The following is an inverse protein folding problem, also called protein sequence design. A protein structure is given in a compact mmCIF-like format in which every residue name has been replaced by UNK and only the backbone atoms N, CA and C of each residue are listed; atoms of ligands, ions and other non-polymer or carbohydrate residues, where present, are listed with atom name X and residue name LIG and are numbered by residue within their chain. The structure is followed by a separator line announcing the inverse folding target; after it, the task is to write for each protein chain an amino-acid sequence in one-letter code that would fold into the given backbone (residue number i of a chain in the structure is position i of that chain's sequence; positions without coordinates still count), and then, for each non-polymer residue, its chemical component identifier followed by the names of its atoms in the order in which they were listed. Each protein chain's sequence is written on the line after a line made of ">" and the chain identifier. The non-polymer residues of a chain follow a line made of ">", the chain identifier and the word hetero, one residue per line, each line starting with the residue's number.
data_IF_862392461381
#
_entry.id   IF_862392461381
#
_cell.length_a   1.000
_cell.length_b   1.000
_cell.length_c   1.000
_cell.angle_alpha   90.00
_cell.angle_beta   90.00
_cell.angle_gamma   90.00
#
_symmetry.space_group_name_H-M   'P 1'
#
loop_
_entity.id
_entity.type
_entity.pdbx_description
1 polymer ?
#
# COMPACT_ATOMS: atom_id res chain seq x y z
N UNK A 1 20.25 18.48 -38.69
CA UNK A 1 18.38 18.13 -38.58
C UNK A 1 18.00 16.90 -38.12
N UNK A 2 18.40 15.95 -39.20
CA UNK A 2 17.91 14.32 -38.68
C UNK A 2 18.15 13.76 -37.72
N UNK A 3 18.92 14.41 -36.92
CA UNK A 3 19.58 13.50 -35.14
C UNK A 3 18.30 13.63 -34.56
N UNK A 4 17.99 15.15 -34.26
CA UNK A 4 16.46 15.71 -33.38
C UNK A 4 15.34 14.62 -33.60
N UNK A 5 15.50 14.66 -34.92
CA UNK A 5 14.11 13.65 -35.23
C UNK A 5 14.08 12.02 -34.90
N UNK A 6 15.55 11.38 -35.10
CA UNK A 6 15.20 10.18 -34.11
C UNK A 6 15.61 9.87 -32.84
N UNK A 7 16.23 11.13 -32.47
CA UNK A 7 15.89 10.98 -31.00
C UNK A 7 14.07 11.46 -30.44
N UNK A 8 13.44 12.18 -30.78
CA UNK A 8 11.87 11.91 -30.91
C UNK A 8 11.29 10.92 -31.05
N UNK A 9 11.57 10.41 -32.29
CA UNK A 9 11.14 8.77 -32.51
C UNK A 9 11.23 7.75 -31.44
N UNK A 10 12.30 7.17 -30.90
CA UNK A 10 12.92 6.98 -30.18
C UNK A 10 12.36 6.66 -28.60
N UNK A 11 11.77 8.19 -28.43
CA UNK A 11 11.17 8.51 -27.14
C UNK A 11 9.28 7.75 -27.41
N UNK A 12 9.18 8.21 -28.59
CA UNK A 12 7.71 8.00 -28.89
C UNK A 12 7.71 6.55 -28.74
N UNK A 13 8.62 5.39 -28.83
CA UNK A 13 8.58 4.36 -28.84
C UNK A 13 8.34 3.81 -27.35
N UNK A 14 9.32 4.27 -26.91
CA UNK A 14 9.66 3.94 -25.34
C UNK A 14 8.74 4.40 -24.48
N UNK A 15 7.78 5.70 -24.82
CA UNK A 15 6.61 6.11 -24.05
C UNK A 15 5.12 4.82 -24.61
N UNK A 16 5.20 4.40 -26.16
CA UNK A 16 4.25 3.76 -26.44
C UNK A 16 4.43 2.64 -25.51
N UNK A 17 5.50 1.75 -25.24
CA UNK A 17 6.12 0.47 -24.64
C UNK A 17 5.52 1.00 -23.02
N UNK A 18 5.97 2.02 -22.98
CA UNK A 18 5.56 2.01 -20.94
C UNK A 18 4.03 2.43 -20.75
N UNK A 19 3.20 2.78 -21.63
CA UNK A 19 2.43 3.12 -20.84
C UNK A 19 1.34 1.97 -21.49
N UNK A 20 1.57 1.14 -22.67
CA UNK A 20 1.18 -0.43 -22.66
C UNK A 20 1.67 -1.50 -21.26
N UNK A 21 2.73 -1.23 -20.84
CA UNK A 21 2.92 -1.71 -19.81
C UNK A 21 2.47 -1.66 -18.45
N UNK A 22 2.32 0.03 -17.97
CA UNK A 22 1.03 0.65 -17.28
C UNK A 22 -0.13 -0.07 -17.06
N UNK A 23 -0.64 0.25 -18.44
CA UNK A 23 -2.24 -0.55 -18.37
C UNK A 23 -2.05 -1.55 -17.94
N UNK A 24 -1.20 -2.45 -18.77
CA UNK A 24 -1.39 -4.03 -18.60
C UNK A 24 -1.32 -4.24 -16.63
N UNK A 25 -0.61 -3.83 -16.24
CA UNK A 25 -0.01 -3.91 -14.39
C UNK A 25 -1.38 -3.38 -14.15
N UNK A 26 -2.44 -1.73 -14.39
CA UNK A 26 -3.49 -1.30 -13.99
C UNK A 26 -4.60 -2.52 -13.99
N UNK A 27 -4.63 -2.92 -15.22
CA UNK A 27 -5.73 -3.83 -15.42
C UNK A 27 -5.60 -5.05 -14.87
N UNK A 28 -3.89 -5.71 -14.79
CA UNK A 28 -3.49 -7.04 -14.17
C UNK A 28 -4.57 -6.79 -12.52
N UNK A 29 -4.01 -5.54 -11.88
CA UNK A 29 -4.06 -5.38 -10.56
C UNK A 29 -5.91 -5.07 -9.87
N UNK A 30 -6.44 -4.66 -10.95
CA UNK A 30 -7.55 -4.53 -10.72
C UNK A 30 -8.70 -6.49 -10.69
N UNK A 31 -8.02 -6.71 -11.70
CA UNK A 31 -8.70 -8.22 -12.08
C UNK A 31 -7.82 -8.64 -10.73
N UNK A 32 -7.34 -8.54 -9.87
CA UNK A 32 -6.70 -9.20 -8.77
C UNK A 32 -7.30 -8.77 -7.96
N UNK A 33 -7.70 -7.78 -7.52
CA UNK A 33 -8.24 -7.34 -6.47
C UNK A 33 -9.69 -7.55 -6.34
N UNK A 34 -9.85 -7.64 -7.90
CA UNK A 34 -11.95 -7.83 -8.42
C UNK A 34 -11.56 -9.57 -7.50
N UNK A 35 -10.84 -10.53 -7.69
CA UNK A 35 -11.02 -11.79 -6.90
C UNK A 35 -10.72 -11.21 -5.02
N UNK A 36 -9.95 -10.62 -5.02
CA UNK A 36 -9.69 -10.37 -3.71
C UNK A 36 -10.36 -9.88 -2.68
N UNK A 37 -11.69 -9.13 -3.48
CA UNK A 37 -13.17 -8.28 -2.78
C UNK A 37 -14.24 -9.56 -3.08
N UNK A 38 -13.50 -10.91 -3.19
CA UNK A 38 -14.95 -12.13 -2.60
C UNK A 38 -14.18 -12.24 -1.24
N UNK A 39 -14.96 -11.69 -0.52
CA UNK A 39 -15.29 -12.47 1.01
C UNK A 39 -14.60 -12.75 2.33
N UNK A 40 -13.97 -11.18 2.07
CA UNK A 40 -14.18 -11.39 4.02
C UNK A 40 -14.17 -10.33 4.70
N UNK A 41 -15.61 -9.95 4.23
CA UNK A 41 -16.01 -9.06 5.60
C UNK A 41 -15.85 -9.87 6.95
N UNK A 42 -15.00 -9.28 7.50
CA UNK A 42 -15.10 -9.82 8.65
C UNK A 42 -16.26 -9.61 9.31
N UNK A 43 -16.85 -10.63 9.82
CA UNK A 43 -18.45 -10.69 10.42
C UNK A 43 -17.68 -9.92 11.80
N UNK A 44 -18.57 -8.62 11.91
CA UNK A 44 -18.62 -7.66 13.19
C UNK A 44 -18.76 -8.51 13.93
N UNK A 45 -17.03 -8.42 15.24
CA UNK A 45 -17.62 -9.16 15.88
C UNK A 45 -19.03 -9.09 17.35
N UNK A 46 -19.70 -10.23 17.49
CA UNK A 46 -20.81 -10.15 18.48
C UNK A 46 -20.29 -10.08 19.88
N UNK A 47 -19.47 -8.65 20.45
CA UNK A 47 -18.44 -8.78 21.42
C UNK A 47 -17.97 -7.20 21.38
N UNK A 48 -18.56 -7.06 23.15
CA UNK A 48 -18.71 -5.90 23.58
C UNK A 48 -17.20 -5.43 23.58
N UNK A 49 -16.88 -4.45 22.99
CA UNK A 49 -15.57 -3.80 22.91
C UNK A 49 -15.22 -3.29 24.40
N UNK A 50 -14.82 -3.99 25.14
CA UNK A 50 -14.12 -3.70 26.75
C UNK A 50 -12.23 -2.74 25.79
N UNK A 51 -12.53 -1.36 26.42
CA UNK A 51 -11.43 -0.47 26.09
C UNK A 51 -10.73 -0.80 27.58
N UNK A 52 -9.81 -1.88 26.53
CA UNK A 52 -8.49 -2.36 28.05
C UNK A 52 -7.37 -0.70 28.02
N UNK A 53 -7.83 0.33 27.99
CA UNK A 53 -7.32 1.58 28.36
C UNK A 53 -7.64 2.29 29.58
N UNK A 54 -7.71 1.41 31.11
CA UNK A 54 -7.89 2.16 32.49
C UNK A 54 -7.16 1.36 33.23
N UNK A 55 -6.08 2.20 33.98
CA UNK A 55 -4.92 1.61 35.14
C UNK A 55 -3.62 1.06 34.94
N UNK A 56 -2.93 1.37 34.06
CA UNK A 56 -1.05 1.38 34.01
C UNK A 56 -0.54 2.55 34.41
N UNK A 57 -0.46 3.60 35.27
CA UNK A 57 0.21 4.35 36.20
C UNK A 57 1.06 5.07 34.70
N UNK A 58 1.01 6.48 35.13
CA UNK A 58 2.06 7.07 34.64
C UNK A 58 3.41 7.28 34.86
N UNK A 59 4.03 6.37 34.22
CA UNK A 59 5.06 6.33 34.22
C UNK A 59 5.62 6.72 32.74
N UNK A 60 6.24 8.13 32.46
CA UNK A 60 6.68 8.72 31.23
C UNK A 60 7.69 7.66 29.81
N UNK A 61 6.55 6.87 29.23
CA UNK A 61 6.62 5.91 28.14
C UNK A 61 7.27 6.64 27.18
N UNK A 62 8.47 7.38 27.01
CA UNK A 62 8.87 8.14 25.76
C UNK A 62 8.86 7.57 24.45
N UNK A 63 7.90 8.85 23.54
CA UNK A 63 7.12 8.13 22.28
C UNK A 63 8.19 6.97 21.50
N UNK A 64 9.19 7.67 21.82
CA UNK A 64 10.50 6.89 20.75
C UNK A 64 10.51 5.43 21.07
N UNK A 65 10.28 4.97 22.96
CA UNK A 65 10.11 3.56 23.22
C UNK A 65 9.33 2.85 22.35
N UNK A 66 8.27 3.48 22.75
CA UNK A 66 7.09 2.96 21.96
C UNK A 66 7.19 2.91 20.63
N UNK A 67 7.89 3.08 19.50
CA UNK A 67 8.50 2.68 18.30
C UNK A 67 9.11 2.20 18.49
N UNK A 68 10.20 1.84 18.94
CA UNK A 68 11.04 0.67 19.27
C UNK A 68 10.65 -0.60 19.23
N UNK A 69 9.32 -0.64 20.05
CA UNK A 69 8.58 -1.62 20.50
C UNK A 69 7.98 -2.07 19.55
N UNK A 70 7.30 -1.02 18.94
CA UNK A 70 6.34 -1.36 17.72
C UNK A 70 7.53 -2.26 16.35
N UNK A 71 8.32 -1.18 16.36
CA UNK A 71 9.73 -1.93 15.57
C UNK A 71 9.80 -3.24 15.96
N UNK A 72 10.03 -4.04 16.98
CA UNK A 72 10.40 -4.96 17.40
C UNK A 72 9.87 -6.40 17.31
N UNK A 73 8.45 -6.01 17.85
CA UNK A 73 6.78 -7.11 18.40
C UNK A 73 6.20 -6.47 17.41
N UNK A 74 5.65 -5.51 16.82
CA UNK A 74 4.21 -5.26 15.34
C UNK A 74 3.12 -4.95 16.03
N UNK A 75 2.94 -4.69 16.93
CA UNK A 75 1.94 -4.22 18.25
C UNK A 75 2.56 -2.59 18.64
#
# INVERSE_FOLDING_TARGET
>A
MLSRFEAIWNGCKILIVFVACTAFFYYGILFLMAEYQGDQRYDTPEGNAIKVFENMSEEDITFRERLWHFWQRGE
#
